data_IF_311162748340
#
_entry.id   IF_311162748340
#
_cell.length_a   1.000
_cell.length_b   1.000
_cell.length_c   1.000
_cell.angle_alpha   90.00
_cell.angle_beta   90.00
_cell.angle_gamma   90.00
#
_symmetry.space_group_name_H-M   'P 1'
#
loop_
_entity.id
_entity.type
_entity.pdbx_description
1 polymer ?
#
# COMPACT_ATOMS: atom_id res chain seq x y z
N UNK A 1 4.38 17.09 18.29
CA UNK A 1 2.95 17.18 18.18
C UNK A 1 2.38 16.17 17.61
N UNK A 2 1.49 14.93 17.85
CA UNK A 2 1.08 14.30 16.84
C UNK A 2 -0.04 14.35 16.20
N UNK A 3 0.16 13.87 14.84
CA UNK A 3 -1.00 13.94 14.19
C UNK A 3 -2.25 13.37 14.11
N UNK A 4 -3.07 14.39 13.69
CA UNK A 4 -4.42 14.24 14.00
C UNK A 4 -4.80 12.88 13.50
N UNK A 5 -6.01 12.14 14.18
CA UNK A 5 -6.91 11.26 13.55
C UNK A 5 -7.02 11.83 12.44
N UNK A 6 -7.29 10.52 11.21
CA UNK A 6 -7.75 10.94 10.04
C UNK A 6 -9.71 11.31 10.14
N UNK A 7 -10.60 12.15 9.81
CA UNK A 7 -11.88 12.30 9.76
C UNK A 7 -12.04 11.25 8.74
N UNK A 8 -13.54 10.39 9.92
CA UNK A 8 -13.92 9.07 8.74
C UNK A 8 -15.18 9.61 7.71
N UNK A 9 -14.66 10.65 7.37
CA UNK A 9 -16.00 11.07 6.42
C UNK A 9 -15.70 11.42 4.96
N UNK A 10 -14.53 11.49 5.17
CA UNK A 10 -13.54 11.69 3.81
C UNK A 10 -12.58 11.21 3.90
N UNK A 11 -12.35 10.12 2.66
CA UNK A 11 -11.47 9.26 2.63
C UNK A 11 -10.20 10.40 1.72
N UNK A 12 -9.47 10.42 2.88
CA UNK A 12 -7.84 10.69 2.20
C UNK A 12 -7.34 10.42 1.74
N UNK A 13 -7.78 10.31 0.55
CA UNK A 13 -6.98 9.66 -0.91
C UNK A 13 -5.19 10.94 -1.00
N UNK A 14 -4.46 9.79 -0.33
CA UNK A 14 -2.86 10.47 -0.80
C UNK A 14 -3.15 11.17 -1.68
N UNK A 15 -2.48 12.70 -2.02
CA UNK A 15 -2.10 13.43 -3.03
C UNK A 15 -1.29 13.50 -3.45
N UNK A 16 -0.60 12.80 -2.89
CA UNK A 16 0.97 11.91 -3.63
C UNK A 16 0.45 10.72 -4.67
N UNK A 17 0.71 10.67 -5.45
CA UNK A 17 0.69 9.61 -6.79
C UNK A 17 1.49 8.50 -5.55
N UNK A 18 0.56 7.31 -5.27
CA UNK A 18 0.83 6.15 -4.65
C UNK A 18 1.19 5.18 -5.65
N UNK A 19 2.03 4.43 -5.75
CA UNK A 19 2.41 2.85 -6.88
C UNK A 19 2.47 1.86 -5.85
N UNK A 20 1.97 0.72 -5.84
CA UNK A 20 2.18 -0.84 -5.29
C UNK A 20 2.62 -1.60 -6.47
N UNK A 21 3.74 -2.40 -6.36
CA UNK A 21 4.02 -3.54 -6.92
C UNK A 21 4.33 -4.67 -6.15
N UNK A 22 3.56 -5.65 -6.85
CA UNK A 22 3.62 -6.88 -6.20
C UNK A 22 4.42 -7.95 -7.41
N UNK A 23 5.98 -8.39 -6.89
CA UNK A 23 6.27 -9.53 -7.60
C UNK A 23 7.04 -8.46 -8.84
N UNK A 24 7.39 -7.58 -8.60
CA UNK A 24 7.41 -6.18 -10.20
C UNK A 24 6.11 -5.76 -10.86
N UNK A 25 5.29 -6.49 -10.43
CA UNK A 25 3.77 -5.93 -11.50
C UNK A 25 2.71 -5.00 -10.37
N UNK A 26 2.19 -4.37 -11.17
CA UNK A 26 1.51 -3.12 -10.58
C UNK A 26 0.42 -3.55 -10.15
N UNK A 27 0.09 -3.82 -8.75
CA UNK A 27 -1.41 -3.78 -8.59
C UNK A 27 -2.13 -2.75 -8.15
N UNK A 28 -3.25 -3.25 -8.24
CA UNK A 28 -4.75 -2.33 -8.09
C UNK A 28 -4.98 -1.82 -6.98
N UNK A 29 -4.64 -0.54 -6.49
CA UNK A 29 -5.39 0.16 -4.96
C UNK A 29 -6.64 0.35 -4.92
N UNK A 30 -7.13 -0.44 -4.42
CA UNK A 30 -8.75 -0.23 -3.67
C UNK A 30 -8.84 0.77 -2.47
N UNK A 31 -7.96 1.25 -1.75
CA UNK A 31 -7.93 2.23 -0.39
C UNK A 31 -6.68 2.65 -0.59
N UNK A 32 -6.61 3.68 -0.06
CA UNK A 32 -5.09 4.21 0.54
C UNK A 32 -5.58 4.89 1.94
N UNK A 33 -5.22 4.82 3.16
CA UNK A 33 -5.01 6.23 4.30
C UNK A 33 -4.97 5.57 5.70
N UNK A 34 -5.23 6.87 6.48
CA UNK A 34 -4.80 6.52 8.25
C UNK A 34 -5.70 5.41 8.48
N UNK A 35 -5.06 4.43 9.43
CA UNK A 35 -5.64 3.61 10.24
C UNK A 35 -6.38 4.55 11.67
N UNK A 36 -7.90 4.26 11.51
CA UNK A 36 -8.34 5.08 12.64
C UNK A 36 -7.61 4.44 13.75
N UNK A 37 -7.65 5.12 15.18
CA UNK A 37 -6.75 5.20 16.09
C UNK A 37 -5.44 5.07 16.31
N UNK A 38 -4.76 4.84 14.91
CA UNK A 38 -3.27 5.25 15.03
C UNK A 38 -2.68 6.17 14.30
N UNK A 39 -1.72 6.80 15.64
CA UNK A 39 -1.12 7.85 14.94
C UNK A 39 0.16 7.78 14.42
N UNK A 40 0.29 7.78 13.01
CA UNK A 40 1.15 7.41 12.20
C UNK A 40 1.80 6.05 11.05
N UNK A 41 0.15 5.39 11.43
CA UNK A 41 -0.04 4.22 10.52
C UNK A 41 -0.96 4.11 9.14
N UNK A 42 -0.30 3.95 7.70
CA UNK A 42 -1.05 4.19 6.61
C UNK A 42 -1.50 2.86 6.38
N UNK A 43 -2.99 2.30 6.43
CA UNK A 43 -3.64 1.25 5.67
C UNK A 43 -3.53 1.51 4.04
N UNK A 44 -3.01 0.19 3.18
CA UNK A 44 -3.82 -0.11 2.33
C UNK A 44 -4.16 -0.72 1.60
N UNK A 45 -5.49 -0.93 0.94
CA UNK A 45 -5.77 -2.48 0.72
C UNK A 45 -5.64 -2.26 -0.81
N UNK A 46 -5.76 -3.17 -1.34
CA UNK A 46 -4.81 -3.53 -3.14
C UNK A 46 -4.85 -5.00 -3.54
N UNK A 47 -5.81 -5.14 -4.08
CA UNK A 47 -5.67 -5.99 -5.24
C UNK A 47 -4.47 -7.13 -6.02
N UNK A 48 -4.10 -8.48 -5.49
CA UNK A 48 -3.13 -8.89 -6.07
C UNK A 48 -3.14 -9.49 -7.47
N UNK A 49 -1.68 -8.89 -8.48
CA UNK A 49 -2.30 -8.72 -10.22
C UNK A 49 -2.14 -10.41 -10.36
N UNK A 50 -2.50 -10.37 -11.11
CA UNK A 50 -2.66 -11.64 -12.05
C UNK A 50 -1.43 -12.28 -12.78
N UNK A 51 -0.80 -13.35 -12.97
CA UNK A 51 -0.11 -13.09 -13.87
C UNK A 51 2.05 -13.51 -12.87
N UNK A 52 1.82 -13.41 -10.79
CA UNK A 52 2.83 -13.18 -10.22
C UNK A 52 2.90 -14.71 -10.28
N UNK A 53 4.54 -14.69 -10.38
CA UNK A 53 4.52 -16.42 -10.59
C UNK A 53 5.03 -16.82 -8.69
N UNK A 54 4.19 -18.36 -8.39
CA UNK A 54 4.58 -19.15 -7.01
C UNK A 54 5.73 -18.71 -6.79
N UNK A 55 5.69 -18.39 -5.20
CA UNK A 55 7.00 -18.29 -4.55
C UNK A 55 6.88 -17.01 -3.83
N UNK A 56 8.03 -16.57 -3.99
CA UNK A 56 8.39 -15.42 -3.21
C UNK A 56 7.90 -14.19 -3.48
N UNK A 57 7.13 -13.48 -3.45
CA UNK A 57 7.01 -12.17 -4.54
C UNK A 57 7.63 -10.81 -3.51
N UNK A 58 8.21 -9.70 -4.02
CA UNK A 58 8.25 -8.71 -3.24
C UNK A 58 7.13 -7.75 -3.22
N UNK A 59 6.93 -6.92 -2.40
CA UNK A 59 5.93 -5.85 -2.29
C UNK A 59 6.69 -4.57 -2.05
N UNK A 60 6.47 -3.84 -2.98
CA UNK A 60 7.23 -2.71 -3.19
C UNK A 60 5.86 -1.47 -2.92
N UNK A 61 6.00 -0.24 -2.25
CA UNK A 61 5.00 1.10 -1.65
C UNK A 61 6.04 2.19 -2.20
N UNK A 62 5.72 2.67 -3.40
CA UNK A 62 6.11 3.79 -3.83
C UNK A 62 5.14 5.10 -3.63
N UNK A 63 6.09 6.09 -3.04
CA UNK A 63 5.15 7.49 -2.41
C UNK A 63 5.95 8.54 -2.98
N UNK A 64 5.22 9.33 -3.77
CA UNK A 64 5.88 10.62 -3.97
C UNK A 64 7.04 9.86 -5.08
N UNK A 65 7.39 8.71 -5.59
CA UNK A 65 8.70 8.44 -6.53
C UNK A 65 9.87 8.33 -5.35
N UNK A 66 9.46 8.11 -3.86
CA UNK A 66 10.83 7.55 -3.30
C UNK A 66 9.77 5.94 -2.68
N UNK A 67 10.31 4.64 -3.55
CA UNK A 67 10.17 3.31 -3.08
C UNK A 67 10.54 2.89 -1.09
N UNK A 68 9.69 2.04 -0.98
CA UNK A 68 9.78 2.21 0.44
C UNK A 68 10.69 0.35 0.01
N UNK A 69 11.34 -0.27 1.83
CA UNK A 69 12.09 -1.02 1.71
C UNK A 69 11.04 -1.83 1.39
N UNK A 70 11.71 -3.28 0.28
CA UNK A 70 10.72 -4.16 -0.15
C UNK A 70 10.50 -5.06 0.68
N UNK A 71 8.94 -5.83 0.99
CA UNK A 71 8.45 -6.55 1.93
C UNK A 71 8.28 -7.63 1.17
N UNK A 72 8.76 -9.40 1.55
CA UNK A 72 8.69 -10.49 0.83
C UNK A 72 7.41 -11.04 2.00
N UNK A 73 6.42 -11.73 0.38
CA UNK A 73 5.24 -12.53 0.48
C UNK A 73 5.30 -13.70 -0.23
N UNK A 74 4.70 -14.38 0.77
CA UNK A 74 4.86 -16.07 -0.19
C UNK A 74 3.04 -15.48 -1.23
N UNK A 75 3.45 -16.24 -2.18
CA UNK A 75 2.07 -16.82 -3.48
C UNK A 75 2.02 -18.14 -3.48
N UNK A 76 0.66 -18.47 -3.31
CA UNK A 76 0.82 -20.21 -3.26
C UNK A 76 -0.47 -19.79 -4.26
N UNK A 77 -0.17 -20.97 -5.18
CA UNK A 77 -1.43 -21.35 -6.58
C UNK A 77 -2.85 -21.32 -6.07
#
# INVERSE_FOLDING_TARGET
MAGAAAPLDQLLQLVNDIQLTIGGIPAKISFAGLTPGSAGLYQINCEVPDGIPAGVAQVVITVAGIDSPPVTMSVEP
#
